data_IF_322039202927
#
_entry.id   IF_322039202927
#
_cell.length_a   1.000
_cell.length_b   1.000
_cell.length_c   1.000
_cell.angle_alpha   90.00
_cell.angle_beta   90.00
_cell.angle_gamma   90.00
#
_symmetry.space_group_name_H-M   'P 1'
#
loop_
_entity.id
_entity.type
_entity.pdbx_description
1 polymer ?
#
# COMPACT_ATOMS: atom_id res chain seq x y z
N UNK A 1 -2.27 4.99 -11.51
CA UNK A 1 -0.98 3.67 -11.66
C UNK A 1 0.44 4.64 -12.20
N UNK A 2 0.26 5.71 -12.70
CA UNK A 2 1.23 6.16 -12.86
C UNK A 2 2.64 6.46 -11.67
N UNK A 3 2.24 7.37 -10.89
CA UNK A 3 2.84 8.10 -9.89
C UNK A 3 3.13 6.69 -8.42
N UNK A 4 2.34 5.44 -9.00
CA UNK A 4 3.10 4.70 -7.84
C UNK A 4 4.32 3.84 -8.47
N UNK A 5 5.38 4.32 -9.68
CA UNK A 5 6.75 3.98 -10.01
C UNK A 5 7.26 4.69 -9.05
N UNK A 6 7.43 6.19 -9.12
CA UNK A 6 8.10 7.05 -8.23
C UNK A 6 8.54 6.76 -6.70
N UNK A 7 7.43 6.41 -6.03
CA UNK A 7 7.36 5.97 -4.55
C UNK A 7 8.60 5.26 -4.27
N UNK A 8 8.59 4.01 -5.39
CA UNK A 8 9.64 2.76 -4.58
C UNK A 8 11.11 2.49 -4.04
N UNK A 9 11.90 3.80 -4.82
CA UNK A 9 13.19 3.91 -4.90
C UNK A 9 13.41 4.59 -3.43
N UNK A 10 12.27 5.90 -3.34
CA UNK A 10 12.70 6.36 -1.68
C UNK A 10 12.69 5.46 -0.28
N UNK A 11 11.47 4.79 -0.91
CA UNK A 11 11.25 3.88 0.38
C UNK A 11 12.56 2.83 0.71
N UNK A 12 13.29 2.42 -0.24
CA UNK A 12 14.31 1.54 0.08
C UNK A 12 15.45 2.68 0.61
N UNK A 13 15.59 3.73 0.27
CA UNK A 13 16.79 4.49 0.38
C UNK A 13 16.14 5.01 2.58
N UNK A 14 14.39 5.37 2.54
CA UNK A 14 14.53 5.60 3.76
C UNK A 14 14.55 4.33 4.59
N UNK A 15 14.37 2.82 4.02
CA UNK A 15 14.80 1.92 5.29
C UNK A 15 15.87 2.16 5.70
N UNK A 16 17.40 2.20 4.96
CA UNK A 16 18.70 1.90 4.84
C UNK A 16 19.13 3.67 5.67
N UNK A 17 18.74 5.01 5.58
CA UNK A 17 19.17 5.63 5.56
C UNK A 17 18.78 6.37 7.08
N UNK A 18 17.31 5.71 7.10
CA UNK A 18 17.15 6.85 8.44
C UNK A 18 16.93 6.12 9.97
N UNK A 19 16.97 6.60 10.92
CA UNK A 19 17.11 5.57 12.22
C UNK A 19 15.30 5.30 12.84
N UNK A 20 15.11 4.34 13.52
CA UNK A 20 14.16 3.63 13.70
C UNK A 20 12.86 4.88 14.42
N UNK A 21 13.41 5.88 15.23
CA UNK A 21 12.83 6.84 16.01
C UNK A 21 12.08 7.69 14.71
N UNK A 22 12.79 8.04 13.27
CA UNK A 22 12.34 8.96 12.60
C UNK A 22 11.66 8.17 10.89
N UNK A 23 11.67 6.64 10.78
CA UNK A 23 11.24 6.15 9.76
C UNK A 23 10.01 6.16 9.17
N UNK A 24 8.63 6.22 10.15
CA UNK A 24 7.35 6.52 9.76
C UNK A 24 7.77 7.67 9.30
N UNK A 25 8.13 8.59 9.53
CA UNK A 25 8.38 10.13 9.23
C UNK A 25 8.59 10.58 8.22
N UNK A 26 9.92 9.81 8.35
CA UNK A 26 10.60 10.10 6.54
C UNK A 26 10.06 9.26 5.68
N UNK A 27 9.31 8.22 5.81
CA UNK A 27 8.77 7.16 4.75
C UNK A 27 7.33 8.44 4.19
N UNK A 28 6.66 8.99 5.13
CA UNK A 28 5.22 10.03 5.29
C UNK A 28 5.56 10.99 4.45
N UNK A 29 7.07 11.59 4.45
CA UNK A 29 6.93 12.51 3.75
C UNK A 29 7.40 12.55 2.88
N UNK A 30 8.05 11.46 1.91
CA UNK A 30 8.72 10.99 1.01
C UNK A 30 7.37 10.27 -0.14
N UNK A 31 6.56 10.16 0.66
CA UNK A 31 5.65 9.53 -0.25
C UNK A 31 4.06 10.75 0.03
N UNK A 32 3.89 11.94 0.88
CA UNK A 32 3.46 13.43 0.42
C UNK A 32 3.81 14.14 -0.86
N UNK A 33 5.28 14.00 -0.47
CA UNK A 33 6.08 14.66 -1.72
C UNK A 33 5.83 14.24 -2.84
N UNK A 34 5.77 12.52 -3.18
CA UNK A 34 5.06 12.13 -4.16
C UNK A 34 4.09 11.65 -4.89
N UNK A 35 2.84 12.34 -4.08
CA UNK A 35 1.25 11.94 -4.17
C UNK A 35 1.07 13.39 -3.86
N UNK A 36 1.05 14.69 -4.46
CA UNK A 36 0.82 16.01 -4.76
C UNK A 36 0.56 15.99 -5.87
N UNK A 37 1.31 15.43 -7.11
CA UNK A 37 1.08 16.30 -8.03
C UNK A 37 -0.35 14.97 -8.55
N UNK A 38 -0.74 13.48 -8.00
CA UNK A 38 -1.67 12.78 -7.66
C UNK A 38 -3.17 13.51 -7.48
N UNK A 39 -2.79 14.21 -6.42
CA UNK A 39 -4.08 15.41 -6.50
C UNK A 39 -5.08 15.59 -6.92
N UNK A 40 -4.42 16.58 -8.57
CA UNK A 40 -5.00 16.76 -9.75
C UNK A 40 -5.55 15.93 -10.62
N UNK A 41 -4.77 14.77 -10.24
CA UNK A 41 -4.92 13.41 -11.78
C UNK A 41 -6.16 13.02 -11.63
N UNK A 42 -6.55 12.74 -11.04
CA UNK A 42 -8.42 12.50 -11.04
C UNK A 42 -8.81 13.36 -11.83
N UNK A 43 -9.33 14.22 -11.33
CA UNK A 43 -9.67 15.49 -11.80
C UNK A 43 -9.76 15.68 -13.33
N UNK A 44 -8.11 15.57 -13.94
CA UNK A 44 -8.09 15.75 -14.73
C UNK A 44 -8.46 14.39 -16.20
N UNK A 45 -8.23 13.67 -15.13
CA UNK A 45 -8.74 12.26 -16.28
C UNK A 45 -10.13 12.41 -16.05
N UNK A 46 -10.61 12.76 -15.49
CA UNK A 46 -12.45 12.90 -15.60
C UNK A 46 -12.48 14.13 -16.78
N UNK A 47 -12.38 15.05 -16.14
CA UNK A 47 -12.36 16.12 -17.57
C UNK A 47 -11.92 15.48 -19.25
N UNK A 48 -10.79 14.75 -19.15
CA UNK A 48 -10.16 14.80 -20.23
C UNK A 48 -11.30 13.36 -21.27
N UNK A 49 -11.66 12.50 -19.76
CA UNK A 49 -12.63 11.43 -20.13
C UNK A 49 -14.03 11.70 -20.56
N UNK A 50 -14.70 13.07 -20.16
CA UNK A 50 -15.25 13.10 -20.35
C UNK A 50 -15.34 14.13 -21.75
N UNK A 51 -14.32 15.19 -21.99
CA UNK A 51 -14.03 15.33 -23.63
C UNK A 51 -13.96 14.53 -24.79
N UNK A 52 -13.44 13.49 -24.47
CA UNK A 52 -13.43 12.24 -25.40
C UNK A 52 -14.61 11.19 -25.31
N UNK A 53 -15.89 11.71 -24.93
CA UNK A 53 -17.13 10.72 -25.06
C UNK A 53 -17.67 10.15 -23.91
N UNK A 54 -17.11 10.58 -22.67
CA UNK A 54 -17.45 9.50 -21.63
C UNK A 54 -16.95 8.13 -21.25
N UNK A 55 -17.36 7.66 -20.33
CA UNK A 55 -16.93 5.98 -20.07
C UNK A 55 -17.05 5.39 -21.51
N UNK A 56 -16.85 5.18 -22.45
CA UNK A 56 -16.86 4.53 -23.56
C UNK A 56 -15.89 3.90 -24.20
N UNK A 57 -15.56 2.94 -24.83
CA UNK A 57 -14.65 2.66 -25.34
C UNK A 57 -13.66 3.55 -25.69
N UNK A 58 -14.09 4.36 -27.04
CA UNK A 58 -13.40 5.39 -27.49
C UNK A 58 -12.97 6.60 -26.25
N UNK A 59 -13.71 6.60 -25.74
CA UNK A 59 -13.52 7.88 -24.28
C UNK A 59 -12.26 7.56 -23.78
N UNK A 60 -12.11 6.31 -23.32
CA UNK A 60 -11.22 5.89 -22.78
C UNK A 60 -9.59 5.19 -23.42
N UNK A 61 -9.63 5.34 -24.75
CA UNK A 61 -8.91 4.85 -25.53
C UNK A 61 -7.49 5.94 -25.59
N UNK A 62 -7.51 7.25 -26.27
CA UNK A 62 -6.70 8.61 -25.88
C UNK A 62 -5.72 8.45 -24.60
N UNK A 63 -6.40 8.22 -23.29
CA UNK A 63 -5.80 8.22 -22.06
C UNK A 63 -4.43 7.44 -22.23
N UNK A 64 -4.91 5.69 -22.91
CA UNK A 64 -3.62 4.77 -22.93
C UNK A 64 -2.53 5.71 -23.81
N UNK A 65 -2.78 6.63 -25.05
CA UNK A 65 -1.58 6.94 -25.19
C UNK A 65 -0.65 8.35 -24.59
N UNK A 66 -1.76 9.13 -24.33
CA UNK A 66 -1.24 9.94 -22.58
C UNK A 66 -0.40 9.36 -22.03
N UNK A 67 -0.09 8.09 -21.67
CA UNK A 67 -0.06 7.35 -20.77
C UNK A 67 1.51 6.92 -21.16
N UNK A 68 1.15 6.38 -22.18
CA UNK A 68 2.40 5.80 -23.08
C UNK A 68 3.56 6.98 -23.45
N UNK A 69 2.99 7.72 -23.77
CA UNK A 69 4.23 9.29 -23.66
C UNK A 69 4.38 9.62 -23.05
N UNK A 70 4.02 9.90 -21.76
CA UNK A 70 4.47 10.26 -20.44
C UNK A 70 5.66 8.91 -20.40
N UNK A 71 5.21 7.66 -20.06
CA UNK A 71 6.14 6.60 -19.72
C UNK A 71 7.25 6.57 -20.82
N UNK A 72 7.28 7.05 -22.07
CA UNK A 72 9.05 7.24 -23.17
C UNK A 72 9.47 8.56 -22.15
N UNK A 73 8.75 9.64 -21.78
CA UNK A 73 9.80 11.01 -21.74
C UNK A 73 10.17 10.22 -20.20
N UNK A 74 9.51 9.30 -19.29
CA UNK A 74 10.51 8.98 -17.96
C UNK A 74 11.71 8.21 -18.71
N UNK A 75 11.58 7.37 -19.43
CA UNK A 75 12.04 6.75 -19.85
C UNK A 75 13.81 7.18 -20.47
N UNK A 76 12.93 8.00 -21.54
CA UNK A 76 14.00 9.20 -22.33
C UNK A 76 15.16 10.23 -21.06
N UNK A 77 13.96 10.42 -19.94
CA UNK A 77 14.98 11.15 -18.73
C UNK A 77 15.41 10.37 -17.99
N UNK A 78 15.06 8.76 -17.93
CA UNK A 78 15.94 8.25 -16.78
C UNK A 78 17.20 7.89 -17.56
N UNK A 79 17.13 7.26 -18.81
CA UNK A 79 18.13 7.44 -19.30
C UNK A 79 19.92 8.06 -19.76
N UNK A 80 19.35 9.68 -19.67
CA UNK A 80 20.22 10.74 -20.16
C UNK A 80 20.47 11.40 -18.58
N UNK A 81 19.72 11.64 -17.82
CA UNK A 81 19.76 12.02 -16.36
C UNK A 81 19.98 11.21 -15.16
N UNK A 82 19.82 10.40 -15.04
CA UNK A 82 20.59 9.20 -13.72
C UNK A 82 21.60 8.63 -14.13
N UNK A 83 22.87 9.06 -13.24
CA UNK A 83 24.35 8.50 -13.02
C UNK A 83 24.51 7.15 -12.18
N UNK A 84 24.55 6.43 -12.89
CA UNK A 84 25.12 5.16 -12.13
C UNK A 84 25.64 5.87 -11.09
N UNK A 85 25.36 5.00 -9.90
CA UNK A 85 26.03 5.31 -8.61
C UNK A 85 27.24 3.86 -8.70
N UNK A 86 28.08 4.33 -8.82
CA UNK A 86 29.30 3.13 -8.78
C UNK A 86 29.16 2.55 -7.39
N UNK A 87 28.55 1.65 -7.20
CA UNK A 87 28.44 0.41 -6.07
C UNK A 87 29.64 -0.70 -6.03
N UNK A 88 30.74 -0.50 -4.49
CA UNK A 88 31.62 -1.21 -4.80
C UNK A 88 31.10 -2.86 -5.04
N UNK A 89 31.18 -3.88 -5.74
CA UNK A 89 30.94 -4.81 -5.96
C UNK A 89 31.38 -5.43 -4.28
N UNK A 90 29.92 -5.57 -3.91
CA UNK A 90 29.66 -6.24 -2.77
C UNK A 90 30.25 -7.87 -3.03
N UNK A 91 30.81 -8.30 -1.69
CA UNK A 91 30.76 -10.24 -1.85
C UNK A 91 29.47 -10.34 -1.69
N UNK A 92 28.72 -10.41 -2.99
CA UNK A 92 28.03 -11.36 -3.55
C UNK A 92 28.09 -13.56 -2.85
N UNK A 93 28.11 -13.10 -1.68
CA UNK A 93 27.68 -14.51 -1.16
C UNK A 93 27.11 -15.11 -1.88
N UNK A 94 27.25 -16.01 -2.91
CA UNK A 94 26.45 -17.34 -3.68
C UNK A 94 25.40 -18.16 -2.78
N UNK A 95 24.51 -17.59 -1.80
CA UNK A 95 23.63 -18.42 -1.69
C UNK A 95 22.26 -18.66 -3.40
N UNK A 96 22.43 -19.55 -3.23
CA UNK A 96 21.13 -20.04 -4.38
C UNK A 96 19.96 -18.91 -4.19
N UNK A 97 19.00 -19.11 -4.62
CA UNK A 97 17.61 -18.55 -4.72
C UNK A 97 17.01 -19.48 -3.36
N UNK A 98 17.24 -20.62 -2.89
CA UNK A 98 16.88 -21.06 -2.37
C UNK A 98 17.48 -21.24 -0.56
N UNK A 99 18.74 -20.86 -0.87
CA UNK A 99 19.85 -20.62 0.60
C UNK A 99 19.35 -19.34 0.84
N UNK A 100 18.83 -18.41 0.10
CA UNK A 100 18.28 -16.98 0.67
C UNK A 100 16.80 -16.90 1.48
N UNK A 101 16.45 -17.63 1.51
CA UNK A 101 14.78 -17.97 1.62
C UNK A 101 15.32 -18.67 2.82
N UNK A 102 15.85 -19.84 3.33
CA UNK A 102 16.56 -20.94 4.09
C UNK A 102 16.89 -19.65 5.43
N UNK A 103 18.37 -18.85 5.00
CA UNK A 103 18.38 -17.64 5.53
C UNK A 103 18.09 -16.65 5.85
N UNK A 104 16.68 -16.12 5.81
CA UNK A 104 15.89 -15.42 6.19
C UNK A 104 14.78 -15.96 7.13
N UNK A 105 14.52 -17.16 6.81
CA UNK A 105 13.33 -18.50 7.60
C UNK A 105 14.05 -18.42 9.20
N UNK A 106 15.39 -18.97 8.71
CA UNK A 106 16.36 -19.16 10.06
C UNK A 106 16.52 -18.12 10.78
N UNK A 107 16.22 -16.80 10.66
CA UNK A 107 16.46 -15.77 11.81
C UNK A 107 15.15 -15.81 12.92
N UNK A 108 13.92 -16.48 12.15
CA UNK A 108 13.01 -16.22 13.31
C UNK A 108 11.49 -16.70 13.18
N UNK A 109 11.01 -16.64 13.99
CA UNK A 109 8.86 -16.77 13.97
C UNK A 109 8.77 -15.34 13.37
N UNK A 110 8.97 -14.37 13.85
CA UNK A 110 8.66 -12.90 13.95
C UNK A 110 8.36 -12.92 12.55
N UNK A 111 9.61 -13.16 11.00
CA UNK A 111 10.17 -12.87 10.32
C UNK A 111 8.80 -13.73 9.73
N UNK A 112 8.92 -15.22 10.04
CA UNK A 112 7.48 -16.28 9.36
C UNK A 112 5.80 -15.42 9.51
N UNK A 113 5.88 -15.35 10.81
CA UNK A 113 4.09 -14.32 11.24
C UNK A 113 4.54 -12.69 10.25
N UNK A 114 5.16 -12.00 9.91
CA UNK A 114 5.08 -11.15 9.08
C UNK A 114 4.87 -11.71 7.93
N UNK A 115 5.34 -12.47 7.07
CA UNK A 115 4.97 -13.22 5.47
C UNK A 115 3.51 -13.21 5.66
N UNK A 116 2.86 -14.08 6.62
CA UNK A 116 1.79 -14.34 6.61
C UNK A 116 0.95 -13.08 6.82
N UNK A 117 1.24 -12.12 7.72
CA UNK A 117 0.49 -10.46 7.52
C UNK A 117 0.03 -10.06 6.54
N UNK A 118 1.38 -9.90 5.70
CA UNK A 118 1.77 -9.23 4.53
C UNK A 118 0.89 -9.79 3.08
N UNK A 119 1.09 -11.63 3.22
CA UNK A 119 0.11 -12.20 2.78
C UNK A 119 -1.24 -11.58 2.47
N UNK A 120 -2.08 -11.69 3.92
CA UNK A 120 -3.25 -11.84 3.92
C UNK A 120 -3.35 -10.05 3.71
N UNK A 121 -2.56 -8.94 4.06
CA UNK A 121 -2.91 -7.97 3.68
C UNK A 121 -2.76 -7.45 1.89
N UNK A 122 -2.01 -7.99 1.41
CA UNK A 122 -1.83 -7.82 0.08
C UNK A 122 -3.00 -9.31 -0.79
N UNK A 123 -3.48 -9.64 -0.17
CA UNK A 123 -4.82 -10.73 -0.62
C UNK A 123 -6.18 -10.04 -0.29
N UNK A 124 -5.95 -9.37 0.76
CA UNK A 124 -7.56 -8.27 1.01
C UNK A 124 -6.96 -7.33 0.16
N UNK A 125 -5.60 -6.82 0.02
CA UNK A 125 -6.22 -5.27 -0.99
C UNK A 125 -6.06 -5.67 -1.95
N UNK A 126 -5.48 -6.65 -3.16
CA UNK A 126 -5.83 -7.14 -4.38
C UNK A 126 -7.35 -7.56 -4.56
N UNK A 127 -8.01 -8.07 -3.67
CA UNK A 127 -9.09 -8.58 -3.60
C UNK A 127 -10.69 -7.59 -4.00
N UNK A 128 -9.90 -6.24 -3.90
CA UNK A 128 -10.86 -4.77 -3.03
C UNK A 128 -10.34 -3.99 -4.12
N UNK A 129 -9.93 -3.73 -4.38
CA UNK A 129 -8.98 -2.72 -5.01
C UNK A 129 -9.68 -2.37 -6.76
N UNK A 130 -9.63 -4.08 -7.31
CA UNK A 130 -10.25 -3.39 -9.20
C UNK A 130 -11.54 -3.47 -9.19
N UNK A 131 -12.56 -3.96 -8.01
CA UNK A 131 -13.30 -4.07 -8.07
C UNK A 131 -14.17 -2.52 -7.23
N UNK A 132 -13.58 -1.96 -6.81
CA UNK A 132 -14.42 -0.95 -5.98
C UNK A 132 -14.96 0.24 -6.87
N UNK A 133 -13.95 0.96 -8.13
CA UNK A 133 -14.49 1.44 -8.95
C UNK A 133 -15.79 0.91 -9.37
N UNK A 134 -15.49 -0.57 -10.26
CA UNK A 134 -17.15 -1.06 -10.82
C UNK A 134 -18.30 -0.71 -10.14
N UNK A 135 -17.78 -1.28 -8.36
CA UNK A 135 -18.75 -1.21 -7.60
C UNK A 135 -19.45 0.06 -7.52
N UNK A 136 -18.93 1.23 -7.33
CA UNK A 136 -19.20 2.24 -7.08
C UNK A 136 -20.32 2.59 -8.36
N UNK A 137 -19.82 2.55 -9.77
CA UNK A 137 -20.01 2.93 -10.86
C UNK A 137 -21.70 1.61 -11.12
N UNK A 138 -21.75 0.59 -10.97
CA UNK A 138 -22.83 -0.44 -11.16
C UNK A 138 -23.52 -0.82 -10.24
N UNK A 139 -23.43 -0.79 -9.03
CA UNK A 139 -24.27 -1.08 -7.75
C UNK A 139 -24.50 0.23 -7.01
N UNK A 140 -24.10 1.11 -7.58
CA UNK A 140 -24.19 2.49 -6.90
C UNK A 140 -25.08 3.91 -7.96
N UNK A 141 -24.70 3.30 -8.74
CA UNK A 141 -25.05 4.53 -9.64
C UNK A 141 -24.18 5.74 -9.86
N UNK A 142 -22.94 5.50 -8.96
CA UNK A 142 -21.85 6.45 -9.09
C UNK A 142 -21.36 7.08 -10.45
N UNK A 143 -21.37 8.39 -10.63
CA UNK A 143 -20.52 9.14 -11.80
C UNK A 143 -18.86 9.22 -11.99
N UNK A 144 -18.23 9.19 -13.05
CA UNK A 144 -16.83 9.36 -13.22
C UNK A 144 -16.41 10.69 -11.69
N UNK A 145 -17.22 11.38 -11.69
CA UNK A 145 -17.12 12.67 -10.43
C UNK A 145 -16.72 11.97 -8.67
N UNK A 146 -18.42 11.29 -8.72
CA UNK A 146 -17.98 11.04 -7.80
C UNK A 146 -16.57 9.56 -7.79
N UNK A 147 -16.40 9.12 -8.54
CA UNK A 147 -15.52 7.71 -8.29
C UNK A 147 -14.27 8.31 -8.19
N UNK A 148 -14.11 9.71 -8.95
CA UNK A 148 -12.93 10.90 -8.88
C UNK A 148 -12.55 11.29 -7.67
N UNK A 149 -13.93 12.19 -7.34
CA UNK A 149 -13.84 12.50 -5.65
C UNK A 149 -13.57 11.31 -4.38
N UNK A 150 -13.86 10.08 -4.72
CA UNK A 150 -13.45 8.88 -3.46
C UNK A 150 -12.21 8.74 -3.64
N UNK A 151 -11.47 8.88 -4.68
CA UNK A 151 -9.53 8.84 -4.99
C UNK A 151 -8.99 10.07 -4.38
N UNK A 152 -9.59 10.97 -4.72
CA UNK A 152 -9.04 12.52 -4.43
C UNK A 152 -9.15 12.88 -2.95
N UNK A 153 -10.32 12.07 -2.14
CA UNK A 153 -10.79 11.98 -1.11
C UNK A 153 -9.49 11.06 0.31
N UNK A 154 -9.36 9.84 -0.44
CA UNK A 154 -8.39 8.99 0.41
C UNK A 154 -6.72 10.08 -0.29
N UNK A 155 -6.66 10.56 -1.25
CA UNK A 155 -5.39 10.91 -1.69
C UNK A 155 -4.82 12.50 -0.58
N UNK A 156 -6.38 13.16 -0.27
CA UNK A 156 -6.18 14.24 0.46
C UNK A 156 -6.11 13.94 1.69
N UNK A 157 -6.64 12.94 2.83
CA UNK A 157 -6.36 12.52 3.82
C UNK A 157 -5.22 11.76 3.93
N UNK A 158 -4.56 11.17 3.44
CA UNK A 158 -3.40 10.61 2.91
C UNK A 158 -2.04 11.94 3.36
N UNK A 159 -2.42 12.77 2.16
CA UNK A 159 -1.60 14.42 2.22
C UNK A 159 -1.72 14.53 3.80
N UNK A 160 -3.10 15.34 4.48
CA UNK A 160 -2.94 15.98 5.12
C UNK A 160 -2.63 14.94 6.63
N UNK A 161 -2.81 13.83 6.97
CA UNK A 161 -2.59 12.88 8.07
C UNK A 161 -1.30 12.16 7.93
N UNK A 162 -0.71 11.86 6.75
CA UNK A 162 0.30 11.05 7.19
C UNK A 162 1.52 11.47 7.84
N UNK A 163 1.72 12.31 7.64
CA UNK A 163 3.16 13.29 8.70
C UNK A 163 2.64 12.96 9.54
N UNK A 164 1.38 13.92 10.57
CA UNK A 164 1.33 13.78 12.03
C UNK A 164 0.88 12.43 12.67
N UNK A 165 0.28 11.31 12.05
CA UNK A 165 0.18 10.03 12.36
C UNK A 165 1.69 8.98 12.08
N UNK A 166 2.45 9.73 11.08
CA UNK A 166 3.23 8.79 11.35
C UNK A 166 4.33 9.41 12.10
N UNK A 167 4.34 10.60 12.63
CA UNK A 167 5.16 11.05 14.09
C UNK A 167 4.70 10.32 15.08
N UNK A 168 3.32 10.56 15.31
CA UNK A 168 2.69 10.03 16.44
C UNK A 168 3.09 8.52 16.25
N UNK A 169 3.22 7.80 15.47
CA UNK A 169 3.96 6.46 15.31
C UNK A 169 5.30 6.34 15.86
N UNK A 170 6.01 7.20 15.46
CA UNK A 170 7.10 7.12 16.11
C UNK A 170 7.14 7.18 17.65
N UNK A 171 6.61 7.98 18.02
CA UNK A 171 6.79 8.42 19.62
C UNK A 171 5.81 7.69 20.43
N UNK A 172 4.76 6.90 19.97
CA UNK A 172 4.16 6.25 20.89
C UNK A 172 3.53 4.92 20.41
N UNK A 173 4.17 3.76 19.96
CA UNK A 173 4.60 2.98 19.40
C UNK A 173 3.62 2.50 17.82
N UNK A 174 3.92 1.88 16.87
CA UNK A 174 3.38 1.60 15.74
C UNK A 174 2.35 0.97 15.66
N UNK A 175 2.68 0.32 16.58
CA UNK A 175 1.22 -0.95 16.91
C UNK A 175 0.45 -0.12 17.27
N UNK A 176 0.12 0.63 18.12
CA UNK A 176 -0.79 1.36 18.81
C UNK A 176 -1.27 2.37 18.01
N UNK A 177 -0.82 2.97 16.82
CA UNK A 177 -1.49 3.68 15.12
C UNK A 177 -2.11 2.83 14.77
N UNK A 178 -1.42 1.66 14.32
CA UNK A 178 -2.12 0.60 13.42
C UNK A 178 -3.38 0.25 14.00
N UNK A 179 -3.73 -0.02 15.25
CA UNK A 179 -4.83 -0.44 16.45
C UNK A 179 -5.63 0.85 16.33
N UNK A 180 -5.31 2.00 15.94
CA UNK A 180 -6.00 3.37 16.16
C UNK A 180 -6.61 3.21 14.29
N UNK A 181 -6.13 2.99 13.68
CA UNK A 181 -6.56 3.07 12.38
C UNK A 181 -7.13 2.52 11.61
N UNK A 182 -6.52 0.76 11.89
CA UNK A 182 -7.34 0.09 10.93
C UNK A 182 -9.11 -0.08 11.27
N UNK A 183 -9.77 -0.37 12.43
CA UNK A 183 -11.17 0.22 12.31
C UNK A 183 -11.85 1.37 11.13
N UNK A 184 -11.27 2.49 11.06
CA UNK A 184 -11.47 3.52 10.17
C UNK A 184 -11.23 3.08 8.89
N UNK A 185 -10.11 1.93 8.34
CA UNK A 185 -10.92 0.97 6.90
C UNK A 185 -11.59 0.44 7.22
N UNK A 186 -11.95 -0.81 8.22
CA UNK A 186 -12.87 -1.26 8.40
C UNK A 186 -14.02 -0.13 8.00
N UNK A 187 -14.41 0.84 8.55
CA UNK A 187 -15.65 1.52 8.38
C UNK A 187 -15.76 2.37 6.94
N UNK A 188 -14.39 2.41 6.02
CA UNK A 188 -14.30 2.32 4.82
C UNK A 188 -15.03 1.52 3.75
N UNK A 189 -14.79 0.18 4.16
CA UNK A 189 -15.51 -0.42 2.60
C UNK A 189 -16.71 -1.22 3.98
N UNK A 190 -17.20 -1.01 5.22
CA UNK A 190 -19.15 -0.79 5.63
C UNK A 190 -19.73 0.73 4.48
N UNK A 191 -19.16 1.63 4.70
CA UNK A 191 -19.40 2.80 4.52
C UNK A 191 -20.02 2.58 2.73
N UNK A 192 -18.79 1.82 2.13
CA UNK A 192 -18.91 1.78 1.01
C UNK A 192 -20.26 0.58 0.07
N UNK A 193 -20.25 -0.12 1.27
CA UNK A 193 -21.12 -1.01 0.99
C UNK A 193 -22.36 -0.88 1.17
N UNK A 194 -22.95 0.10 2.16
CA UNK A 194 -24.26 0.64 2.59
C UNK A 194 -24.13 2.24 2.28
N UNK A 195 -23.35 2.51 1.53
CA UNK A 195 -23.99 3.87 0.55
C UNK A 195 -25.21 3.98 0.13
N UNK A 196 -25.95 4.89 0.39
CA UNK A 196 -27.19 5.46 -0.04
C UNK A 196 -27.26 6.63 -1.04
N UNK A 197 -25.77 7.44 -0.73
CA UNK A 197 -25.67 8.55 -1.35
C UNK A 197 -24.01 8.93 -2.19
N UNK A 198 -23.99 9.51 -2.72
CA UNK A 198 -22.77 9.83 -3.34
C UNK A 198 -21.75 10.41 -2.34
N UNK A 199 -22.53 11.09 -1.34
CA UNK A 199 -20.93 12.08 -0.34
C UNK A 199 -20.87 10.96 0.76
N UNK A 200 -21.65 9.88 0.97
CA UNK A 200 -21.36 8.45 1.65
C UNK A 200 -20.47 7.98 0.75
N UNK A 201 -20.43 8.06 -0.33
CA UNK A 201 -19.05 7.00 -1.06
C UNK A 201 -17.63 7.70 -1.36
N UNK A 202 -17.53 9.17 -1.53
CA UNK A 202 -16.84 9.68 -1.01
C UNK A 202 -16.07 9.85 0.74
N UNK A 203 -16.79 9.70 1.38
CA UNK A 203 -16.57 9.78 2.77
C UNK A 203 -15.76 8.41 3.04
N UNK A 204 -16.27 7.16 2.35
CA UNK A 204 -15.73 5.87 2.24
C UNK A 204 -14.50 6.09 1.87
N UNK A 205 -14.51 6.67 0.76
CA UNK A 205 -12.99 6.81 0.15
C UNK A 205 -11.98 7.68 0.88
N UNK A 206 -12.08 8.99 1.51
CA UNK A 206 -11.97 9.39 2.82
C UNK A 206 -11.54 8.64 3.89
N UNK A 207 -12.10 8.16 4.28
CA UNK A 207 -11.76 6.68 5.16
C UNK A 207 -10.56 5.85 4.90
N UNK A 208 -10.67 5.67 3.42
CA UNK A 208 -9.49 4.93 2.90
C UNK A 208 -8.54 5.24 2.97
N UNK A 209 -8.15 6.18 2.88
CA UNK A 209 -6.80 7.04 2.84
C UNK A 209 -6.12 7.09 4.26
N UNK A 210 -6.49 6.34 5.53
CA UNK A 210 -5.86 5.68 6.40
C UNK A 210 -5.58 4.86 6.34
N UNK A 211 -5.58 3.62 5.29
CA UNK A 211 -5.36 2.26 5.23
C UNK A 211 -4.07 2.94 4.35
N UNK A 212 -4.29 3.74 3.36
CA UNK A 212 -2.46 3.81 3.08
C UNK A 212 -1.58 4.46 3.65
N UNK A 213 -1.99 5.05 5.29
CA UNK A 213 -1.26 5.77 6.05
C UNK A 213 -0.59 4.78 6.55
N UNK A 214 -1.49 3.96 6.86
CA UNK A 214 -1.20 2.71 7.83
C UNK A 214 -0.30 1.86 6.87
N UNK A 215 -0.45 1.45 5.95
CA UNK A 215 0.94 0.96 5.16
C UNK A 215 2.53 1.30 4.92
N UNK A 216 2.26 2.98 4.51
CA UNK A 216 3.54 3.51 4.49
C UNK A 216 4.33 3.99 5.54
N UNK A 217 3.13 4.35 6.49
CA UNK A 217 3.93 4.98 8.18
C UNK A 217 4.45 3.92 9.22
N UNK A 218 3.36 2.94 9.22
CA UNK A 218 3.16 2.22 10.24
C UNK A 218 3.82 0.19 10.19
N UNK A 219 3.46 -0.34 8.73
CA UNK A 219 4.13 -1.20 8.52
C UNK A 219 4.99 -1.36 7.64
N UNK A 220 5.23 -0.57 6.99
CA UNK A 220 6.98 -0.53 6.03
C UNK A 220 7.56 -0.19 6.99
N UNK A 221 7.40 0.74 7.96
CA UNK A 221 8.98 0.44 8.66
C UNK A 221 8.91 -0.81 9.61
N UNK A 222 7.90 -1.23 10.34
CA UNK A 222 7.88 -2.32 11.21
C UNK A 222 8.49 -3.01 10.36
N UNK A 223 8.41 -3.40 9.02
CA UNK A 223 8.75 -4.56 7.76
C UNK A 223 10.45 -4.09 7.53
N UNK A 224 10.64 -2.73 7.86
CA UNK A 224 12.12 -2.51 7.93
C UNK A 224 13.15 -2.89 9.48
N UNK A 225 12.41 -2.86 10.39
CA UNK A 225 13.30 -3.48 11.83
C UNK A 225 13.07 -4.55 11.86
N UNK A 226 12.44 -5.55 10.78
CA UNK A 226 12.44 -7.45 11.10
C UNK A 226 13.44 -7.50 11.05
N UNK A 227 14.51 -7.17 9.94
CA UNK A 227 15.35 -7.61 9.42
C UNK A 227 16.68 -6.78 9.20
N UNK A 228 18.13 -7.18 9.34
CA UNK A 228 19.26 -6.60 9.30
C UNK A 228 19.29 -5.78 7.91
N UNK A 229 19.94 -5.15 8.01
CA UNK A 229 20.01 -4.42 6.68
C UNK A 229 21.16 -5.33 5.59
N UNK A 230 21.75 -6.04 5.99
CA UNK A 230 22.26 -6.76 5.03
C UNK A 230 21.38 -8.18 4.30
N UNK A 231 20.32 -8.58 4.84
CA UNK A 231 19.49 -8.96 3.91
C UNK A 231 18.04 -8.60 3.55
N UNK A 232 18.26 -6.94 3.67
CA UNK A 232 16.56 -6.26 3.22
C UNK A 232 16.25 -6.29 2.14
N UNK A 233 17.12 -6.30 0.96
CA UNK A 233 16.89 -6.66 -0.72
C UNK A 233 15.90 -8.16 -0.34
N UNK A 234 16.32 -9.27 -0.06
CA UNK A 234 15.87 -10.23 0.11
C UNK A 234 14.65 -10.80 0.50
N UNK A 235 14.70 -10.02 1.86
CA UNK A 235 13.61 -9.94 2.45
C UNK A 235 12.23 -9.23 1.99
N UNK A 236 12.50 -8.19 1.12
CA UNK A 236 11.51 -7.29 0.12
C UNK A 236 11.18 -8.10 -1.02
N UNK A 237 12.38 -9.33 -1.35
CA UNK A 237 11.97 -10.12 -2.64
C UNK A 237 11.14 -11.22 -1.83
N UNK A 238 11.00 -11.64 -0.94
CA UNK A 238 10.34 -12.97 -0.47
C UNK A 238 9.07 -12.60 -0.16
N UNK A 239 8.38 -11.16 0.07
CA UNK A 239 7.61 -10.38 0.90
C UNK A 239 7.02 -10.32 -0.69
N UNK A 240 7.74 -9.83 -1.70
CA UNK A 240 6.81 -9.48 -3.08
C UNK A 240 6.42 -10.94 -3.87
N UNK A 241 7.09 -11.68 -3.77
CA UNK A 241 7.06 -12.89 -4.38
C UNK A 241 5.47 -13.72 -3.87
N UNK A 242 5.29 -14.00 -2.31
CA UNK A 242 4.37 -13.83 -1.21
C UNK A 242 3.04 -13.50 -1.42
N UNK A 243 3.37 -11.73 -1.47
CA UNK A 243 2.38 -11.19 -1.94
C UNK A 243 1.53 -10.92 -3.40
N UNK A 244 2.48 -11.17 -4.53
CA UNK A 244 2.60 -11.35 -5.69
C UNK A 244 1.44 -12.87 -6.04
N UNK A 245 2.11 -13.92 -5.58
CA UNK A 245 0.87 -15.17 -5.47
C UNK A 245 -0.36 -14.75 -4.68
N UNK A 246 -0.28 -14.27 -3.83
CA UNK A 246 -1.42 -13.56 -3.28
C UNK A 246 -2.18 -13.00 -3.63
N UNK A 247 -2.19 -11.85 -4.41
CA UNK A 247 -2.74 -11.00 -5.51
C UNK A 247 -3.73 -11.48 -6.62
N UNK A 248 -2.47 -12.88 -7.31
CA UNK A 248 -3.37 -13.42 -8.69
C UNK A 248 -4.56 -14.26 -8.00
N UNK A 249 -4.09 -14.99 -7.06
CA UNK A 249 -5.45 -15.80 -6.36
C UNK A 249 -6.78 -14.75 -5.61
N UNK A 250 -6.14 -13.66 -5.12
CA UNK A 250 -6.85 -12.75 -4.44
C UNK A 250 -8.21 -12.23 -5.54
N UNK A 251 -7.29 -11.53 -6.52
CA UNK A 251 -8.38 -10.97 -7.77
C UNK A 251 -9.34 -12.10 -8.43
N UNK A 252 -8.50 -13.47 -8.80
CA UNK A 252 -9.30 -14.31 -9.17
C UNK A 252 -10.62 -14.75 -8.08
N UNK A 253 -10.25 -15.05 -6.79
CA UNK A 253 -11.03 -15.13 -5.50
C UNK A 253 -12.44 -14.38 -5.41
N UNK A 254 -11.94 -12.89 -5.60
CA UNK A 254 -13.15 -11.66 -5.72
C UNK A 254 -13.49 -11.77 -7.09
N UNK A 255 -13.16 -12.31 -8.30
CA UNK A 255 -14.07 -12.12 -9.23
C UNK A 255 -15.39 -13.50 -9.37
N UNK A 256 -14.85 -14.69 -8.35
CA UNK A 256 -16.28 -15.78 -8.43
C UNK A 256 -17.08 -14.92 -7.31
N UNK A 257 -16.73 -14.50 -6.58
CA UNK A 257 -17.04 -13.89 -5.05
C UNK A 257 -17.94 -13.16 -5.97
N UNK A 258 -18.02 -12.07 -6.26
CA UNK A 258 -18.75 -11.15 -7.14
C UNK A 258 -19.70 -11.64 -8.18
N UNK A 259 -19.56 -12.91 -8.85
CA UNK A 259 -20.30 -13.18 -9.78
C UNK A 259 -21.59 -14.32 -8.26
N UNK A 260 -20.81 -15.23 -7.66
CA UNK A 260 -21.75 -16.33 -7.36
C UNK A 260 -22.30 -15.43 -6.01
N UNK A 261 -21.81 -14.57 -5.35
CA UNK A 261 -22.16 -14.61 -3.63
C UNK A 261 -23.02 -12.84 -3.84
N UNK A 262 -22.06 -11.83 -4.58
CA UNK A 262 -22.87 -10.94 -5.15
C UNK A 262 -21.29 -9.83 -4.51
N UNK A 263 -21.57 -8.46 -5.55
CA UNK A 263 -20.64 -7.08 -5.18
C UNK A 263 -20.44 -7.16 -4.36
N UNK A 264 -21.21 -7.37 -3.25
CA UNK A 264 -20.87 -6.67 -1.78
C UNK A 264 -19.78 -7.30 -0.86
N UNK A 265 -19.79 -8.78 -0.99
CA UNK A 265 -19.16 -9.57 -0.39
C UNK A 265 -17.89 -9.92 -0.37
N UNK A 266 -17.42 -9.06 -1.84
CA UNK A 266 -16.13 -9.11 -2.48
C UNK A 266 -15.29 -7.78 -1.32
N UNK A 267 -16.01 -7.02 -0.52
CA UNK A 267 -15.98 -6.04 0.22
C UNK A 267 -15.87 -6.38 1.54
N UNK A 268 -16.93 -7.21 1.89
CA UNK A 268 -17.78 -7.89 3.54
C UNK A 268 -16.36 -9.04 3.91
N UNK A 269 -16.18 -9.94 3.09
CA UNK A 269 -15.50 -10.88 3.42
C UNK A 269 -13.92 -10.46 3.78
N UNK A 270 -13.00 -9.62 2.86
CA UNK A 270 -11.70 -9.05 3.75
C UNK A 270 -11.96 -8.58 4.54
N UNK A 271 -13.15 -7.56 5.38
CA UNK A 271 -13.28 -7.28 6.50
C UNK A 271 -13.03 -7.96 7.53
N UNK A 272 -13.58 -8.93 7.40
CA UNK A 272 -14.02 -10.64 8.24
C UNK A 272 -12.56 -10.78 8.72
N UNK A 273 -11.74 -11.52 7.28
CA UNK A 273 -10.53 -11.96 7.22
C UNK A 273 -9.48 -10.46 7.98
N UNK A 274 -9.64 -9.62 7.86
CA UNK A 274 -9.01 -8.66 8.48
C UNK A 274 -9.07 -8.81 9.75
N UNK A 275 -10.49 -8.63 10.49
CA UNK A 275 -10.58 -8.78 11.68
C UNK A 275 -10.12 -10.07 12.31
N UNK A 276 -10.19 -11.00 11.57
CA UNK A 276 -10.06 -12.14 12.49
C UNK A 276 -9.21 -12.91 11.83
N UNK A 277 -8.18 -12.30 11.52
CA UNK A 277 -7.07 -13.03 11.04
C UNK A 277 -5.58 -12.18 10.93
N UNK A 278 -5.91 -10.36 10.19
CA UNK A 278 -4.61 -10.58 10.01
C UNK A 278 -4.49 -8.82 11.13
N UNK A 279 -5.42 -8.68 11.58
CA UNK A 279 -5.26 -7.73 12.80
C UNK A 279 -4.77 -8.15 13.87
N UNK A 280 -5.31 -9.77 14.78
CA UNK A 280 -4.50 -10.22 15.71
C UNK A 280 -3.50 -10.86 15.65
N UNK A 281 -3.17 -11.07 14.59
CA UNK A 281 -1.66 -11.81 13.77
C UNK A 281 -0.56 -10.48 13.97
N UNK A 282 -0.73 -9.07 14.26
CA UNK A 282 0.29 -8.36 14.56
C UNK A 282 0.07 -8.27 15.93
N UNK A 283 -0.52 -8.71 16.63
CA UNK A 283 -0.43 -8.80 18.43
C UNK A 283 1.12 -10.09 18.56
N UNK A 284 1.38 -11.01 17.79
CA UNK A 284 2.04 -11.91 18.06
C UNK A 284 3.61 -11.33 17.66
N UNK A 285 3.54 -10.43 16.65
CA UNK A 285 4.65 -9.74 16.12
C UNK A 285 5.41 -8.73 16.91
N UNK A 286 6.68 -9.03 17.46
CA UNK A 286 7.17 -7.87 18.34
C UNK A 286 7.13 -6.39 17.71
N UNK A 287 6.84 -5.04 18.80
CA UNK A 287 7.14 -4.07 18.39
C UNK A 287 8.24 -3.88 18.92
N UNK A 288 8.86 -2.86 17.50
CA UNK A 288 10.37 -2.94 16.98
C UNK A 288 10.75 -1.38 17.52
N UNK A 289 9.89 -0.38 18.25
CA UNK A 289 9.99 1.00 18.63
C UNK A 289 10.14 0.33 20.12
N UNK A 290 11.82 0.58 20.37
CA UNK A 290 12.28 0.38 21.82
C UNK A 290 11.95 1.96 22.35
N UNK A 291 10.51 2.12 23.45
CA UNK A 291 9.87 3.12 23.96
C UNK A 291 10.87 3.23 24.81
N UNK A 292 11.87 4.05 24.92
CA UNK A 292 13.00 5.03 26.01
C UNK A 292 13.49 4.01 26.92
N UNK A 293 14.62 2.90 27.33
CA UNK A 293 15.04 2.59 28.77
C UNK A 293 15.56 1.21 28.49
N UNK A 294 15.29 -0.17 27.94
CA UNK A 294 15.54 -1.16 28.24
C UNK A 294 16.69 -1.40 27.04
N UNK A 295 17.63 -1.68 26.96
CA UNK A 295 18.81 -2.70 26.50
C UNK A 295 18.27 -3.86 26.79
N UNK A 296 17.34 -4.32 25.84
CA UNK A 296 17.37 -6.15 26.35
C UNK A 296 19.07 -6.37 25.42
N UNK A 297 19.83 -6.61 26.13
CA UNK A 297 20.53 -7.78 26.41
C UNK A 297 20.44 -9.06 25.20
N UNK A 298 21.18 -9.42 24.44
CA UNK A 298 21.15 -10.15 22.89
C UNK A 298 20.93 -11.79 24.13
N UNK A 299 20.78 -12.57 23.96
CA UNK A 299 20.73 -13.97 24.15
C UNK A 299 21.51 -14.61 22.94
N UNK A 300 22.72 -14.75 23.60
CA UNK A 300 23.77 -15.29 22.68
C UNK A 300 22.88 -17.08 21.88
#
# INVERSE_FOLDING_TARGET
>A
MLLAAFAWPCIVICDVCLRSGDRAMGKALCEVVGSAPALIAPTVAAVLITAFGGLSVDGIRPLYWIQFAGQCVLFVYALTQMTEVHRPRGVTRKLGVIGDFREVFERGTALKRWIVFETVGMFITSMTTPFRAPFANEVKGADQFVIGGMASASLLIQVVFATPLARFADRRGRKKVFYALIPLYWASELLLVFAPTAEILVASGALLGFHMITNIAVQAALRAELVPIDCIGRWRGILRLFGGLASILASLVGGVIWEALGPAYVFLIPVGIDVLVRAPLLLSIPETLTTNGEKTENPS
#
